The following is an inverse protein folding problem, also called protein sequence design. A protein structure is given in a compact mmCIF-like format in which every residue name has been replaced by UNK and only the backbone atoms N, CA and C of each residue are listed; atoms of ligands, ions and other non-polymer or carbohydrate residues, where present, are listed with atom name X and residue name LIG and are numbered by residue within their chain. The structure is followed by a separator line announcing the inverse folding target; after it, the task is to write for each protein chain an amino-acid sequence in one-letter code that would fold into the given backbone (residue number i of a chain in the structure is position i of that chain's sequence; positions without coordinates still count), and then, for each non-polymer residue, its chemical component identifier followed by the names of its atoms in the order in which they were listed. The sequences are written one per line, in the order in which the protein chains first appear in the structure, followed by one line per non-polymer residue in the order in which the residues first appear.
data_IF_355520164776
#
_entry.id   IF_355520164776
#
_cell.length_a   1.000
_cell.length_b   1.000
_cell.length_c   1.000
_cell.angle_alpha   90.00
_cell.angle_beta   90.00
_cell.angle_gamma   90.00
#
_symmetry.space_group_name_H-M   'P 1'
#
loop_
_entity.id
_entity.type
_entity.pdbx_description
1 polymer ?
#
# COMPACT_ATOMS: atom_id res chain seq x y z
N UNK A 1 -79.01 11.10 17.54
CA UNK A 1 -80.18 10.08 17.30
C UNK A 1 -79.73 8.41 17.30
N UNK A 2 -80.75 8.24 18.07
CA UNK A 2 -81.10 6.92 18.65
C UNK A 2 -80.00 5.89 18.56
N UNK A 3 -79.36 5.18 20.17
CA UNK A 3 -80.61 4.09 20.87
C UNK A 3 -79.86 2.69 20.65
N UNK A 4 -79.09 2.03 21.60
CA UNK A 4 -79.34 0.87 22.46
C UNK A 4 -79.91 -0.05 22.25
N UNK A 5 -79.42 -1.45 22.62
CA UNK A 5 -79.51 -2.27 23.45
C UNK A 5 -78.64 -3.56 23.19
N UNK A 6 -78.05 -4.05 23.79
CA UNK A 6 -78.51 -4.75 25.16
C UNK A 6 -78.91 -6.25 25.45
N UNK A 7 -77.81 -7.15 25.99
CA UNK A 7 -77.88 -8.45 26.45
C UNK A 7 -77.07 -9.37 26.79
N UNK A 8 -76.53 -9.39 28.06
CA UNK A 8 -76.35 -10.81 28.60
C UNK A 8 -76.04 -11.94 28.74
N UNK A 9 -74.62 -12.15 28.70
CA UNK A 9 -74.50 -13.45 30.19
C UNK A 9 -74.61 -14.43 29.03
N UNK A 10 -73.66 -15.50 29.46
CA UNK A 10 -73.75 -17.12 30.13
C UNK A 10 -72.10 -17.12 30.40
N UNK A 11 -72.25 -17.68 31.91
CA UNK A 11 -70.92 -17.86 32.28
C UNK A 11 -70.66 -19.65 32.31
N UNK A 12 -69.52 -19.85 31.55
CA UNK A 12 -68.53 -21.15 31.93
C UNK A 12 -67.49 -21.55 31.93
N UNK A 13 -66.97 -22.40 33.01
CA UNK A 13 -66.18 -22.35 33.76
C UNK A 13 -65.43 -22.82 33.08
N UNK A 14 -63.74 -22.63 32.70
CA UNK A 14 -62.50 -23.31 32.05
C UNK A 14 -61.51 -23.32 32.87
N UNK A 15 -61.11 -24.93 33.40
CA UNK A 15 -59.96 -25.30 34.12
C UNK A 15 -58.52 -24.30 34.10
N UNK A 16 -57.86 -23.69 34.96
CA UNK A 16 -56.39 -23.01 34.77
C UNK A 16 -55.43 -24.35 34.38
N UNK A 17 -54.94 -24.88 33.20
CA UNK A 17 -53.53 -25.49 33.03
C UNK A 17 -52.44 -24.57 33.18
N UNK A 18 -52.04 -24.78 34.54
CA UNK A 18 -50.55 -24.09 34.78
C UNK A 18 -49.51 -24.82 33.56
N UNK A 19 -49.47 -24.29 32.83
CA UNK A 19 -48.10 -24.58 32.13
C UNK A 19 -46.83 -24.16 32.62
N UNK A 20 -45.89 -25.13 33.26
CA UNK A 20 -44.49 -24.54 33.73
C UNK A 20 -43.65 -24.93 32.61
N UNK A 21 -43.81 -23.64 32.07
CA UNK A 21 -42.30 -23.49 30.99
C UNK A 21 -41.32 -23.19 31.28
N UNK A 22 -40.42 -24.49 31.29
CA UNK A 22 -39.26 -24.84 31.22
C UNK A 22 -38.45 -24.17 30.47
N UNK A 23 -37.89 -22.67 31.29
CA UNK A 23 -37.04 -21.89 31.23
C UNK A 23 -35.69 -22.33 30.60
N UNK A 24 -35.33 -22.92 29.31
CA UNK A 24 -34.18 -23.56 28.96
C UNK A 24 -33.05 -22.05 29.53
N UNK A 25 -31.90 -22.61 30.10
CA UNK A 25 -30.93 -21.44 30.36
C UNK A 25 -30.32 -20.75 29.13
N UNK A 26 -30.49 -19.77 28.33
CA UNK A 26 -29.90 -19.60 26.97
C UNK A 26 -28.25 -19.33 27.13
N UNK A 27 -28.17 -20.52 26.53
CA UNK A 27 -26.38 -20.87 26.58
C UNK A 27 -25.26 -19.49 26.08
N UNK A 28 -25.09 -18.31 27.06
CA UNK A 28 -24.60 -17.26 27.14
C UNK A 28 -23.23 -17.79 25.71
N UNK A 29 -23.37 -17.55 25.07
CA UNK A 29 -21.91 -17.78 23.83
C UNK A 29 -20.73 -16.71 24.73
N UNK A 30 -19.97 -17.30 25.59
CA UNK A 30 -19.04 -16.54 25.94
C UNK A 30 -18.47 -16.13 24.90
N UNK A 31 -17.61 -14.56 24.38
CA UNK A 31 -16.86 -14.34 23.38
C UNK A 31 -15.69 -15.37 23.50
N UNK A 32 -15.11 -15.38 22.34
CA UNK A 32 -13.98 -16.32 22.38
C UNK A 32 -12.64 -15.91 22.92
N UNK A 33 -12.20 -16.35 24.03
CA UNK A 33 -11.46 -16.29 24.97
C UNK A 33 -9.60 -16.01 24.56
N UNK A 34 -10.25 -15.49 23.30
CA UNK A 34 -8.57 -15.62 22.36
C UNK A 34 -8.11 -14.44 22.88
N UNK A 35 -6.22 -13.88 22.59
CA UNK A 35 -5.84 -12.78 22.74
C UNK A 35 -6.27 -12.13 21.53
N UNK A 36 -7.07 -10.58 22.30
CA UNK A 36 -7.75 -9.54 21.80
C UNK A 36 -6.02 -8.34 21.11
N UNK A 37 -6.45 -8.63 19.71
CA UNK A 37 -5.36 -7.58 18.75
C UNK A 37 -6.34 -6.38 18.17
N UNK A 38 -5.69 -4.99 18.84
CA UNK A 38 -6.59 -3.79 18.56
C UNK A 38 -4.90 -3.59 16.31
N UNK A 39 -5.60 -3.85 15.75
CA UNK A 39 -4.81 -3.39 14.84
C UNK A 39 -4.98 -2.10 13.94
N UNK A 40 -3.92 -0.94 13.93
CA UNK A 40 -4.26 0.33 13.40
C UNK A 40 -3.87 -0.12 11.97
N UNK A 41 -4.50 1.00 10.83
CA UNK A 41 -3.78 0.87 9.67
C UNK A 41 -4.91 1.60 8.99
N UNK A 42 -4.47 2.12 7.52
CA UNK A 42 -4.59 2.70 6.42
C UNK A 42 -5.43 2.49 5.38
N UNK A 43 -5.64 1.04 5.35
CA UNK A 43 -6.16 0.26 4.03
C UNK A 43 -7.81 0.48 4.42
N UNK A 44 -8.09 1.46 3.52
CA UNK A 44 -9.45 1.83 3.47
C UNK A 44 -9.90 1.87 2.09
N UNK A 45 -9.26 1.50 1.08
CA UNK A 45 -10.25 1.58 0.08
C UNK A 45 -10.89 0.14 -0.28
N UNK A 46 -11.54 -0.23 -1.49
CA UNK A 46 -12.16 -1.50 -1.91
C UNK A 46 -11.78 -2.44 -1.66
N UNK A 47 -10.49 -2.65 -2.10
CA UNK A 47 -9.17 -4.13 -2.22
C UNK A 47 -8.71 -3.94 -1.49
N UNK A 48 -8.34 -3.30 -0.66
CA UNK A 48 -7.23 -3.13 0.83
C UNK A 48 -8.37 -3.58 1.83
N UNK A 49 -9.50 -3.06 1.92
CA UNK A 49 -10.53 -3.41 2.97
C UNK A 49 -10.46 -5.25 2.66
N UNK A 50 -10.83 -5.25 1.63
CA UNK A 50 -11.26 -6.61 1.10
C UNK A 50 -9.31 -7.48 1.56
N UNK A 51 -8.38 -6.84 1.41
CA UNK A 51 -7.30 -7.78 1.50
C UNK A 51 -7.17 -7.94 3.24
N UNK A 52 -7.55 -7.00 3.95
CA UNK A 52 -7.09 -6.59 5.23
C UNK A 52 -7.71 -7.74 5.78
N UNK A 53 -9.28 -7.62 5.93
CA UNK A 53 -9.83 -8.85 6.08
C UNK A 53 -9.44 -10.28 6.18
N UNK A 54 -8.55 -10.67 4.95
CA UNK A 54 -7.88 -12.34 5.04
C UNK A 54 -7.09 -12.38 6.26
N UNK A 55 -6.47 -11.25 7.03
CA UNK A 55 -6.06 -11.55 7.77
C UNK A 55 -6.44 -11.17 9.13
N UNK A 56 -7.23 -10.46 9.10
CA UNK A 56 -8.17 -10.91 10.04
C UNK A 56 -9.25 -12.00 10.19
N UNK A 57 -9.21 -12.79 9.79
CA UNK A 57 -9.71 -14.07 9.36
C UNK A 57 -9.30 -14.86 9.90
N UNK A 58 -7.38 -15.05 9.38
CA UNK A 58 -6.93 -15.85 9.75
C UNK A 58 -6.39 -15.71 11.11
N UNK A 59 -6.44 -14.60 11.76
CA UNK A 59 -6.17 -14.51 12.99
C UNK A 59 -7.57 -14.89 13.72
N UNK A 60 -8.23 -15.01 13.42
CA UNK A 60 -10.02 -15.33 13.72
C UNK A 60 -9.45 -16.74 14.32
N UNK A 61 -9.13 -17.32 12.72
CA UNK A 61 -8.71 -18.43 13.16
C UNK A 61 -8.01 -19.63 14.08
N UNK A 62 -6.63 -18.43 14.01
CA UNK A 62 -5.45 -19.19 15.25
C UNK A 62 -6.14 -18.93 16.86
N UNK A 63 -7.44 -18.17 16.76
CA UNK A 63 -8.13 -18.23 18.25
C UNK A 63 -8.20 -16.83 18.56
N UNK A 64 -7.30 -16.26 18.06
CA UNK A 64 -7.59 -14.69 18.19
C UNK A 64 -8.88 -13.87 18.10
N UNK A 65 -9.10 -12.39 18.27
CA UNK A 65 -10.19 -11.34 18.49
C UNK A 65 -9.32 -10.34 17.66
N UNK A 66 -9.99 -9.84 16.43
CA UNK A 66 -9.48 -9.07 15.87
C UNK A 66 -10.05 -7.83 16.18
N UNK A 67 -9.60 -6.59 16.38
CA UNK A 67 -10.24 -5.39 16.30
C UNK A 67 -9.47 -4.50 15.52
N UNK A 68 -10.85 -3.68 14.97
CA UNK A 68 -10.12 -3.21 13.38
C UNK A 68 -9.99 -1.74 13.66
N UNK A 69 -9.01 -0.97 13.25
CA UNK A 69 -8.68 0.65 13.48
C UNK A 69 -8.08 1.11 12.15
N UNK A 70 -9.34 1.34 11.27
CA UNK A 70 -8.77 2.40 9.86
C UNK A 70 -8.55 3.60 10.10
N UNK A 71 -7.56 3.78 9.65
CA UNK A 71 -7.24 5.84 9.72
C UNK A 71 -7.18 5.77 8.07
N UNK A 72 -8.03 6.51 7.47
CA UNK A 72 -7.67 7.16 5.97
C UNK A 72 -6.79 8.02 5.58
N UNK A 73 -5.69 7.61 4.76
CA UNK A 73 -4.50 8.34 4.69
C UNK A 73 -3.56 7.68 5.10
N UNK A 74 -1.83 7.48 4.76
CA UNK A 74 -1.05 6.61 5.66
C UNK A 74 -0.46 7.69 6.24
N UNK A 75 0.15 9.11 6.00
CA UNK A 75 0.06 10.32 6.96
C UNK A 75 -0.27 10.36 8.38
N UNK A 76 -1.46 10.63 7.70
CA UNK A 76 -2.65 10.37 9.24
C UNK A 76 -2.72 9.30 9.64
N UNK A 77 -2.55 8.41 9.77
CA UNK A 77 -2.79 6.88 10.24
C UNK A 77 -1.28 6.84 11.01
N UNK A 78 -0.19 6.98 10.04
CA UNK A 78 1.43 6.71 11.43
C UNK A 78 1.06 8.20 12.05
N UNK A 79 0.98 9.46 12.13
CA UNK A 79 1.33 10.34 12.67
C UNK A 79 0.32 10.07 14.24
N UNK A 80 -1.38 9.15 13.77
CA UNK A 80 -2.09 8.67 14.38
C UNK A 80 -1.44 7.84 15.84
N UNK A 81 -0.86 7.09 15.18
CA UNK A 81 -0.19 5.66 15.40
C UNK A 81 1.10 5.91 16.19
N UNK A 82 1.94 6.88 16.07
CA UNK A 82 3.18 7.60 16.71
C UNK A 82 2.32 8.24 17.86
N UNK A 83 1.38 9.08 18.17
CA UNK A 83 0.95 9.95 19.21
C UNK A 83 0.31 8.97 20.08
N UNK A 84 -0.37 7.66 20.02
CA UNK A 84 -0.85 6.95 20.42
C UNK A 84 0.36 6.16 21.90
N UNK A 85 1.42 5.16 20.87
CA UNK A 85 2.88 5.00 20.79
C UNK A 85 2.92 5.95 21.95
N UNK A 86 3.74 7.21 21.56
CA UNK A 86 4.21 8.12 22.76
C UNK A 86 4.17 8.20 23.71
N UNK A 87 2.23 8.70 23.68
CA UNK A 87 0.80 9.19 25.02
C UNK A 87 0.86 7.81 25.22
N UNK A 88 1.26 6.88 25.48
CA UNK A 88 0.84 5.64 26.55
C UNK A 88 -0.31 4.79 26.57
N UNK A 89 -1.06 5.15 24.92
CA UNK A 89 -2.46 4.54 24.65
C UNK A 89 -1.90 3.80 23.04
N UNK A 90 -0.80 2.88 22.98
CA UNK A 90 -0.53 2.38 21.79
C UNK A 90 -1.91 1.01 21.35
N UNK A 91 -1.63 0.83 20.15
CA UNK A 91 -2.71 -0.44 19.12
C UNK A 91 -1.52 -1.14 19.85
N UNK A 92 -2.32 -2.68 19.45
CA UNK A 92 -1.65 -3.96 20.01
C UNK A 92 -0.60 -3.72 18.47
N UNK A 93 -0.73 -3.46 17.14
CA UNK A 93 0.11 -3.17 16.24
C UNK A 93 -0.41 -2.24 15.27
N UNK A 94 0.52 -1.64 15.05
CA UNK A 94 0.92 -0.35 13.81
C UNK A 94 0.92 -0.68 12.66
N UNK A 95 0.23 -0.30 11.73
CA UNK A 95 1.17 -0.59 10.24
C UNK A 95 2.42 0.99 9.89
N UNK A 96 2.98 0.54 9.39
CA UNK A 96 4.07 1.42 8.95
C UNK A 96 4.56 0.65 7.19
N UNK A 97 5.29 1.61 6.41
CA UNK A 97 6.09 1.08 5.76
C UNK A 97 7.16 0.48 5.85
N UNK A 98 7.82 -0.70 5.31
CA UNK A 98 9.62 -0.51 5.29
C UNK A 98 10.17 -0.17 4.92
N UNK A 99 10.34 1.37 5.55
CA UNK A 99 11.33 2.13 5.78
C UNK A 99 11.92 3.07 6.92
N UNK A 100 12.58 4.11 7.03
CA UNK A 100 13.08 4.24 8.00
C UNK A 100 11.65 5.22 9.48
N UNK A 101 11.14 5.21 8.90
CA UNK A 101 9.42 6.13 9.67
C UNK A 101 9.57 5.19 10.78
N UNK A 102 9.79 4.58 11.83
CA UNK A 102 9.88 3.83 12.83
C UNK A 102 11.12 3.61 13.64
N UNK A 103 12.17 4.33 12.95
CA UNK A 103 13.82 4.19 13.48
C UNK A 103 13.48 4.80 15.12
N UNK A 104 12.98 5.74 15.02
CA UNK A 104 12.81 6.91 16.43
C UNK A 104 12.40 5.92 17.23
N UNK A 105 10.99 5.43 17.07
CA UNK A 105 9.85 4.58 18.23
C UNK A 105 11.73 3.20 18.69
N UNK A 106 12.38 2.43 17.74
CA UNK A 106 13.29 1.81 17.84
C UNK A 106 14.21 2.68 19.23
N UNK A 107 14.83 3.58 18.30
CA UNK A 107 16.00 4.29 19.48
C UNK A 107 15.17 4.16 20.85
N UNK A 108 13.99 5.04 20.86
CA UNK A 108 13.74 5.35 22.06
C UNK A 108 13.20 4.46 22.78
N UNK A 109 13.24 2.91 22.24
CA UNK A 109 12.98 1.70 22.84
C UNK A 109 11.34 1.56 23.57
N UNK A 110 10.49 2.25 22.15
CA UNK A 110 8.81 2.15 22.17
C UNK A 110 8.57 1.02 21.56
N UNK A 111 9.05 0.28 21.15
CA UNK A 111 8.79 -1.24 20.55
C UNK A 111 9.15 -2.61 20.71
N UNK A 112 8.36 -3.46 20.57
CA UNK A 112 9.18 -4.71 21.36
C UNK A 112 9.33 -5.47 19.53
N UNK A 113 10.55 -6.22 19.87
CA UNK A 113 10.95 -7.01 19.44
C UNK A 113 10.43 -8.49 18.76
N UNK A 114 10.72 -9.10 17.68
CA UNK A 114 9.59 -10.18 16.99
C UNK A 114 10.77 -11.65 16.56
N UNK A 115 11.89 -11.22 17.43
CA UNK A 115 12.90 -12.16 17.21
C UNK A 115 12.38 -13.93 17.18
N UNK A 116 11.87 -14.12 18.10
CA UNK A 116 11.92 -15.78 18.40
C UNK A 116 10.54 -16.07 17.09
N UNK A 117 9.60 -15.37 16.42
CA UNK A 117 9.19 -15.69 15.35
C UNK A 117 10.19 -15.28 14.02
N UNK A 118 10.90 -14.93 14.09
CA UNK A 118 11.73 -14.33 12.69
C UNK A 118 12.51 -15.56 12.79
N UNK A 119 12.97 -15.68 13.56
CA UNK A 119 14.15 -17.37 13.92
C UNK A 119 13.35 -18.08 13.54
N UNK A 120 12.46 -18.45 14.32
CA UNK A 120 11.30 -20.04 13.80
C UNK A 120 11.61 -19.88 12.62
N UNK A 121 10.78 -18.87 11.59
CA UNK A 121 10.17 -18.54 10.48
C UNK A 121 11.36 -18.03 9.51
N UNK A 122 12.82 -18.20 9.69
CA UNK A 122 14.20 -18.35 8.90
C UNK A 122 14.16 -17.06 7.80
N UNK A 123 13.36 -15.59 8.68
CA UNK A 123 12.89 -14.17 7.69
C UNK A 123 14.40 -13.90 7.44
N UNK A 124 15.28 -14.15 7.66
CA UNK A 124 16.99 -13.84 7.00
C UNK A 124 16.91 -14.31 5.92
N UNK A 125 16.38 -15.49 5.40
CA UNK A 125 16.63 -16.43 4.20
C UNK A 125 15.73 -16.18 3.13
N UNK A 126 14.18 -15.71 3.60
CA UNK A 126 13.15 -15.71 3.04
C UNK A 126 12.66 -14.24 2.34
N UNK A 127 13.54 -13.35 3.00
CA UNK A 127 12.82 -11.94 2.53
C UNK A 127 13.87 -11.63 2.15
N UNK A 128 14.00 -10.23 0.81
CA UNK A 128 14.57 -9.29 0.32
C UNK A 128 15.81 -8.23 1.25
N UNK A 129 16.71 -8.63 0.77
CA UNK A 129 17.81 -7.57 1.39
C UNK A 129 17.31 -6.60 1.87
N UNK A 130 16.69 -5.25 0.97
CA UNK A 130 16.34 -3.87 1.23
C UNK A 130 14.79 -3.71 2.30
N UNK A 131 14.51 -5.13 1.96
CA UNK A 131 13.71 -5.14 3.41
C UNK A 131 14.21 -5.18 4.39
N UNK A 132 15.17 -6.53 4.77
CA UNK A 132 15.77 -6.95 6.11
C UNK A 132 16.36 -5.50 6.22
N UNK A 133 16.75 -4.59 5.49
CA UNK A 133 18.20 -3.20 6.40
C UNK A 133 17.64 -2.68 7.28
N UNK A 134 15.88 -2.33 6.89
CA UNK A 134 15.27 -1.59 7.36
C UNK A 134 14.54 -2.16 8.82
N UNK A 135 13.64 -3.57 8.73
CA UNK A 135 13.26 -4.16 9.80
C UNK A 135 14.37 -4.60 11.06
N UNK A 136 15.25 -4.99 10.35
CA UNK A 136 16.16 -5.34 11.31
C UNK A 136 17.65 -4.91 11.79
N UNK A 137 17.43 -4.12 13.24
CA UNK A 137 18.15 -2.71 13.71
C UNK A 137 18.97 -3.86 14.80
N UNK A 138 20.52 -3.46 14.80
CA UNK A 138 21.19 -3.92 16.01
C UNK A 138 21.14 -5.23 16.37
N UNK A 139 20.48 -6.23 14.90
CA UNK A 139 20.40 -7.98 14.91
C UNK A 139 18.84 -8.47 15.53
N UNK A 140 18.30 -6.98 16.01
CA UNK A 140 16.86 -7.57 16.38
C UNK A 140 15.64 -6.99 15.47
N UNK A 141 14.64 -7.61 15.10
CA UNK A 141 13.27 -7.28 13.95
C UNK A 141 12.46 -6.76 14.85
N UNK A 142 12.09 -5.70 14.43
CA UNK A 142 11.34 -4.92 15.02
C UNK A 142 9.99 -4.46 14.05
N UNK A 143 9.79 -5.05 13.15
CA UNK A 143 8.32 -4.79 12.16
C UNK A 143 8.40 -6.63 11.57
N UNK A 144 6.81 -7.00 11.12
CA UNK A 144 6.56 -7.93 10.22
C UNK A 144 6.19 -7.42 9.11
N UNK A 145 6.83 -7.28 8.19
CA UNK A 145 6.70 -6.96 6.95
C UNK A 145 5.33 -8.07 5.86
N UNK A 146 4.83 -7.58 5.55
CA UNK A 146 3.13 -8.01 5.14
C UNK A 146 3.34 -8.21 3.48
N UNK A 147 3.91 -7.82 2.77
CA UNK A 147 4.32 -7.92 1.44
C UNK A 147 5.12 -6.87 0.41
N UNK A 148 5.59 -7.18 -0.70
CA UNK A 148 6.40 -5.93 -1.27
C UNK A 148 5.63 -5.55 -2.24
N UNK A 149 5.83 -4.28 -2.25
CA UNK A 149 5.37 -3.60 -3.36
C UNK A 149 6.24 -3.11 -4.70
N UNK A 150 6.04 -2.74 -5.66
CA UNK A 150 6.77 -1.99 -6.58
C UNK A 150 6.07 -0.60 -6.60
N UNK A 151 6.38 0.41 -6.55
CA UNK A 151 5.40 1.62 -6.66
C UNK A 151 5.34 2.50 -8.05
N UNK A 152 6.31 2.13 -8.87
CA UNK A 152 6.64 2.47 -9.96
C UNK A 152 6.02 1.35 -11.78
N UNK A 153 4.90 1.09 -11.25
CA UNK A 153 4.12 0.33 -12.69
C UNK A 153 3.45 1.18 -13.28
N UNK A 154 3.77 0.86 -14.75
CA UNK A 154 2.52 1.61 -15.79
C UNK A 154 1.22 1.01 -15.58
N UNK A 155 0.45 1.57 -15.29
CA UNK A 155 -0.98 0.65 -15.43
C UNK A 155 -1.28 1.45 -16.61
N UNK A 156 -2.48 0.50 -17.39
CA UNK A 156 -2.72 1.33 -18.61
C UNK A 156 -3.86 0.77 -19.50
N UNK A 157 -4.77 1.32 -19.24
CA UNK A 157 -6.24 0.76 -20.02
C UNK A 157 -6.49 0.44 -21.67
N UNK A 158 -6.62 -1.17 -22.23
CA UNK A 158 -6.56 -1.59 -22.97
C UNK A 158 -7.63 -0.87 -24.39
N UNK A 159 -9.05 -0.56 -23.77
CA UNK A 159 -10.16 -0.33 -24.07
C UNK A 159 -9.74 1.61 -25.03
N UNK A 160 -8.73 2.21 -24.19
CA UNK A 160 -8.35 3.81 -24.15
C UNK A 160 -7.05 3.44 -24.91
N UNK A 161 -6.71 2.62 -25.24
CA UNK A 161 -4.88 2.29 -25.80
C UNK A 161 -5.54 2.08 -27.41
N UNK A 162 -6.60 1.18 -27.40
CA UNK A 162 -7.43 0.62 -28.83
C UNK A 162 -8.03 1.94 -29.41
N UNK A 163 -8.74 2.64 -28.68
CA UNK A 163 -9.59 4.13 -28.93
C UNK A 163 -8.57 4.99 -29.72
N UNK A 164 -7.08 4.79 -29.01
CA UNK A 164 -6.08 5.71 -29.45
C UNK A 164 -5.45 5.40 -30.70
N UNK A 165 -5.49 4.52 -31.24
CA UNK A 165 -4.60 3.36 -31.69
C UNK A 165 -3.43 2.87 -31.58
N UNK A 166 -3.30 2.94 -30.50
CA UNK A 166 -2.50 2.13 -29.77
C UNK A 166 -2.25 0.37 -30.11
N UNK A 167 -1.32 0.14 -30.92
CA UNK A 167 -1.14 -1.44 -30.49
C UNK A 167 -0.39 -1.62 -30.17
N UNK A 168 0.78 -1.21 -29.75
CA UNK A 168 1.93 -1.87 -29.24
C UNK A 168 2.44 -1.52 -27.29
N UNK A 169 2.80 -2.17 -26.58
CA UNK A 169 3.03 -1.29 -25.37
C UNK A 169 4.06 -0.89 -25.55
N UNK A 170 4.65 0.26 -25.10
CA UNK A 170 5.23 1.18 -24.35
C UNK A 170 6.83 0.76 -23.79
N UNK A 171 7.75 0.34 -24.72
CA UNK A 171 8.90 -0.27 -24.08
C UNK A 171 10.02 0.79 -23.53
N UNK A 172 9.74 1.88 -23.90
CA UNK A 172 10.86 3.35 -23.62
C UNK A 172 9.97 4.45 -23.34
N UNK A 173 11.31 5.08 -22.78
CA UNK A 173 10.17 6.45 -22.28
C UNK A 173 9.86 7.72 -23.27
N UNK A 174 10.22 7.44 -24.28
CA UNK A 174 9.78 8.11 -25.41
C UNK A 174 8.42 7.33 -26.12
N UNK A 175 8.56 6.14 -26.10
CA UNK A 175 7.55 5.33 -26.67
C UNK A 175 6.29 5.41 -26.16
N UNK A 176 6.01 5.83 -24.22
CA UNK A 176 5.12 6.31 -23.64
C UNK A 176 5.08 7.58 -23.28
N UNK A 177 5.84 8.59 -23.47
CA UNK A 177 5.14 9.74 -24.35
C UNK A 177 4.52 9.77 -25.40
N UNK A 178 4.76 9.25 -26.63
CA UNK A 178 4.05 9.02 -27.97
C UNK A 178 2.94 8.38 -27.52
N UNK A 179 2.90 7.36 -26.82
CA UNK A 179 1.45 6.75 -26.40
C UNK A 179 0.67 8.17 -25.67
N UNK A 180 0.89 8.94 -24.60
CA UNK A 180 0.38 9.45 -24.19
C UNK A 180 -0.05 10.95 -25.08
N UNK A 181 0.50 11.09 -26.04
CA UNK A 181 0.43 12.40 -26.67
C UNK A 181 -0.71 11.26 -27.87
N UNK A 182 -0.72 10.61 -28.31
CA UNK A 182 -1.97 9.67 -29.08
C UNK A 182 -3.30 10.15 -27.89
N UNK A 183 -3.10 9.32 -26.81
CA UNK A 183 -4.35 9.05 -25.96
C UNK A 183 -4.42 10.38 -26.00
N UNK A 184 -4.38 11.76 -25.91
CA UNK A 184 -4.23 13.19 -25.28
C UNK A 184 -5.10 13.41 -26.94
N UNK A 185 -4.50 13.21 -28.02
CA UNK A 185 -5.00 13.17 -29.46
C UNK A 185 -6.42 12.99 -29.41
N UNK A 186 -7.07 11.46 -28.71
CA UNK A 186 -7.92 10.95 -28.98
C UNK A 186 -8.97 11.46 -27.80
N UNK A 187 -8.75 12.60 -27.57
CA UNK A 187 -9.72 13.11 -26.11
C UNK A 187 -9.84 11.93 -24.99
N UNK A 188 -8.79 11.28 -25.10
CA UNK A 188 -8.64 10.41 -23.67
C UNK A 188 -7.61 11.55 -22.76
N UNK A 189 -7.77 11.00 -21.16
CA UNK A 189 -6.91 11.76 -20.35
C UNK A 189 -5.82 10.92 -20.49
N UNK A 190 -4.26 11.47 -20.58
CA UNK A 190 -3.27 10.70 -20.91
C UNK A 190 -2.92 9.96 -19.63
N UNK A 191 -2.14 10.74 -18.75
CA UNK A 191 -2.48 10.04 -17.55
C UNK A 191 -3.58 10.26 -16.37
N UNK A 192 -3.68 9.41 -15.73
CA UNK A 192 -4.86 9.58 -14.71
C UNK A 192 -3.65 9.78 -13.39
N UNK A 193 -4.26 10.63 -12.79
CA UNK A 193 -2.99 11.11 -11.58
C UNK A 193 -4.16 12.01 -10.42
N UNK A 194 -3.68 11.21 -9.05
CA UNK A 194 -3.49 12.18 -8.01
C UNK A 194 -2.78 13.62 -7.68
N UNK A 195 -3.70 14.55 -7.46
CA UNK A 195 -2.41 15.33 -6.98
C UNK A 195 -2.12 15.55 -5.43
N UNK A 196 -1.82 14.38 -4.74
CA UNK A 196 -1.30 14.58 -3.82
C UNK A 196 0.58 14.61 -3.86
N UNK A 197 1.30 15.00 -2.57
CA UNK A 197 2.37 15.16 -2.79
C UNK A 197 3.16 13.72 -2.82
N UNK A 198 2.56 12.98 -2.24
CA UNK A 198 3.10 11.71 -2.17
C UNK A 198 3.05 10.47 -3.50
N UNK A 199 1.80 10.75 -4.24
CA UNK A 199 2.09 10.33 -5.78
C UNK A 199 2.57 11.22 -6.60
N UNK A 200 3.12 12.31 -6.75
CA UNK A 200 4.30 13.66 -7.22
C UNK A 200 5.60 12.75 -7.40
N UNK A 201 5.85 12.19 -6.26
CA UNK A 201 7.10 11.40 -5.31
C UNK A 201 7.17 10.02 -5.76
N UNK A 202 5.98 9.51 -6.12
CA UNK A 202 6.05 8.02 -7.24
C UNK A 202 6.48 8.51 -8.62
N UNK A 203 5.80 9.62 -9.63
CA UNK A 203 5.81 10.16 -10.54
C UNK A 203 7.60 10.25 -10.88
N UNK A 204 7.97 11.33 -10.11
CA UNK A 204 9.27 11.46 -10.05
C UNK A 204 10.18 10.29 -9.81
N UNK A 205 9.74 9.65 -8.86
CA UNK A 205 10.91 7.94 -8.42
C UNK A 205 10.93 7.02 -10.23
N UNK A 206 9.40 6.87 -10.33
CA UNK A 206 9.19 6.60 -12.29
C UNK A 206 10.17 6.94 -13.44
N UNK A 207 10.16 8.82 -13.19
CA UNK A 207 11.18 8.66 -13.77
C UNK A 207 12.65 8.73 -14.09
N UNK A 208 12.83 9.08 -12.90
CA UNK A 208 14.18 8.73 -12.28
C UNK A 208 15.14 7.28 -12.61
N UNK A 209 14.02 6.37 -12.21
CA UNK A 209 14.62 4.99 -12.69
C UNK A 209 14.36 4.76 -14.18
N UNK A 210 13.08 5.10 -14.47
CA UNK A 210 12.92 5.17 -16.28
C UNK A 210 14.02 5.37 -17.41
N UNK A 211 13.84 6.85 -16.65
CA UNK A 211 15.16 7.78 -17.83
C UNK A 211 16.52 7.84 -17.32
N UNK A 212 16.62 8.13 -15.98
CA UNK A 212 18.44 8.17 -15.20
C UNK A 212 19.04 6.64 -15.12
N UNK A 213 17.73 5.84 -15.06
CA UNK A 213 18.22 4.16 -14.31
C UNK A 213 19.07 3.88 -13.46
N UNK A 214 19.33 3.06 -12.69
CA UNK A 214 20.13 2.24 -11.76
C UNK A 214 21.09 3.53 -10.68
N UNK A 215 21.78 3.21 -12.07
CA UNK A 215 23.34 4.38 -11.70
C UNK A 215 22.98 5.45 -10.87
N UNK A 216 22.11 6.46 -12.02
CA UNK A 216 21.67 7.75 -11.36
C UNK A 216 20.61 7.75 -10.12
N UNK A 217 19.84 6.68 -10.00
CA UNK A 217 18.64 6.50 -9.06
C UNK A 217 19.52 6.51 -7.92
N UNK A 218 20.62 5.68 -7.80
CA UNK A 218 21.29 5.67 -6.54
C UNK A 218 22.48 6.63 -6.23
N UNK A 219 22.83 6.82 -6.77
CA UNK A 219 24.12 8.69 -6.88
C UNK A 219 22.90 9.95 -6.22
N UNK A 220 21.43 9.88 -6.63
CA UNK A 220 21.16 10.58 -6.04
C UNK A 220 20.25 10.58 -4.93
N UNK A 221 19.68 9.42 -4.64
CA UNK A 221 18.87 9.20 -3.57
C UNK A 221 19.88 8.25 -2.42
N UNK A 222 20.58 7.46 -2.72
CA UNK A 222 21.73 7.36 -1.82
C UNK A 222 22.45 7.83 -1.47
N UNK A 223 23.29 8.27 -2.47
CA UNK A 223 24.78 8.74 -2.25
C UNK A 223 24.51 10.55 -2.20
N UNK A 224 23.33 10.84 -2.47
CA UNK A 224 23.21 12.26 -2.54
C UNK A 224 24.26 13.31 -2.97
N UNK A 225 24.31 12.71 -3.97
CA UNK A 225 25.69 13.08 -4.84
C UNK A 225 25.17 14.58 -5.52
N UNK A 226 25.46 16.00 -5.61
CA UNK A 226 25.75 16.74 -5.74
C UNK A 226 25.98 17.53 -7.20
N UNK A 227 27.20 16.59 -7.63
CA UNK A 227 27.74 16.29 -8.66
C UNK A 227 25.96 15.45 -9.88
N UNK A 228 25.50 14.39 -9.33
CA UNK A 228 24.82 13.69 -9.64
C UNK A 228 23.17 14.30 -9.98
N UNK A 229 23.02 15.06 -8.98
CA UNK A 229 22.03 16.05 -8.92
C UNK A 229 21.83 17.52 -10.27
N UNK A 230 23.06 17.71 -10.03
CA UNK A 230 23.09 19.10 -11.18
C UNK A 230 23.90 18.54 -12.54
N UNK A 231 23.48 17.14 -12.94
CA UNK A 231 24.09 16.48 -14.37
C UNK A 231 23.14 17.00 -15.07
N UNK A 232 23.42 17.34 -16.46
CA UNK A 232 22.29 16.77 -17.66
C UNK A 232 21.29 15.50 -17.54
N UNK A 233 21.91 14.25 -16.85
CA UNK A 233 21.32 13.40 -17.11
C UNK A 233 20.06 13.61 -16.11
N UNK A 234 20.60 13.57 -14.59
CA UNK A 234 19.07 14.16 -14.01
C UNK A 234 18.47 15.77 -14.04
N UNK A 235 18.78 16.39 -14.95
CA UNK A 235 17.82 17.63 -15.59
C UNK A 235 17.04 16.80 -16.85
N UNK A 236 17.37 16.06 -17.72
CA UNK A 236 16.59 15.05 -18.40
C UNK A 236 15.06 14.34 -17.38
N UNK A 237 15.47 13.43 -16.32
CA UNK A 237 14.74 13.16 -15.62
C UNK A 237 13.63 14.40 -15.47
N UNK A 238 13.96 15.37 -14.09
CA UNK A 238 13.11 16.72 -13.88
C UNK A 238 12.44 16.73 -14.82
N UNK A 239 12.69 17.42 -16.40
CA UNK A 239 11.86 17.61 -17.47
C UNK A 239 10.67 16.46 -18.23
N UNK A 240 11.36 15.35 -18.13
CA UNK A 240 10.94 14.42 -17.82
C UNK A 240 9.36 14.30 -17.10
N UNK A 241 9.85 14.22 -15.73
CA UNK A 241 8.56 14.30 -14.84
C UNK A 241 7.60 15.67 -15.47
N UNK A 242 8.31 16.45 -15.18
CA UNK A 242 7.18 17.97 -15.07
C UNK A 242 6.72 17.57 -16.79
N UNK A 243 7.27 16.80 -17.49
CA UNK A 243 6.21 16.80 -19.17
C UNK A 243 4.73 16.03 -18.95
N UNK A 244 5.10 15.28 -17.90
CA UNK A 244 4.12 14.04 -17.76
C UNK A 244 2.70 14.95 -17.29
N UNK A 245 2.59 16.33 -16.31
CA UNK A 245 2.35 17.11 -15.82
C UNK A 245 0.54 17.51 -17.09
N UNK A 246 1.15 17.77 -18.48
CA UNK A 246 0.77 18.20 -19.63
C UNK A 246 -0.12 16.90 -19.58
N UNK A 247 -0.37 15.43 -19.46
CA UNK A 247 -1.22 14.60 -19.73
C UNK A 247 -2.64 14.77 -18.50
N UNK A 248 -2.16 15.72 -17.42
CA UNK A 248 -3.48 14.98 -16.33
C UNK A 248 -4.36 16.12 -16.61
N UNK A 249 -5.53 15.48 -16.25
CA UNK A 249 -6.68 16.45 -16.19
C UNK A 249 -6.74 17.32 -15.11
N UNK A 250 -7.27 18.65 -15.69
CA UNK A 250 -7.49 20.10 -14.43
C UNK A 250 -8.04 19.20 -12.82
N UNK A 251 -8.68 18.22 -12.84
CA UNK A 251 -9.18 17.71 -11.55
C UNK A 251 -8.91 16.56 -10.78
N UNK A 252 -7.82 17.39 -11.23
CA UNK A 252 -6.46 15.93 -10.52
C UNK A 252 -6.02 16.57 -9.00
N UNK A 253 -6.39 17.80 -8.75
CA UNK A 253 -5.87 18.37 -7.50
C UNK A 253 -6.67 17.69 -6.07
N UNK A 254 -5.93 16.98 -5.34
CA UNK A 254 -6.36 16.09 -4.01
C UNK A 254 -6.95 14.66 -4.08
N UNK A 255 -7.16 14.37 -5.46
CA UNK A 255 -7.57 13.47 -5.84
C UNK A 255 -6.78 12.16 -5.35
N UNK A 256 -7.56 11.22 -4.71
CA UNK A 256 -6.93 10.07 -4.18
C UNK A 256 -6.74 8.53 -5.32
N UNK A 257 -5.62 8.44 -5.18
CA UNK A 257 -4.97 7.41 -6.29
C UNK A 257 -5.99 6.39 -6.78
N UNK A 258 -6.95 5.98 -5.72
CA UNK A 258 -8.01 4.67 -6.32
C UNK A 258 -8.83 5.47 -6.82
N UNK A 259 -9.35 6.49 -6.85
CA UNK A 259 -9.84 7.68 -7.96
C UNK A 259 -9.30 7.23 -9.12
N UNK A 260 -8.44 7.80 -8.71
CA UNK A 260 -7.68 8.14 -10.73
C UNK A 260 -7.69 6.58 -11.38
N UNK A 261 -7.08 5.25 -10.25
CA UNK A 261 -7.55 4.48 -10.95
C UNK A 261 -8.25 3.42 -11.71
N UNK A 262 -10.05 4.48 -10.97
CA UNK A 262 -11.16 4.19 -11.46
C UNK A 262 -11.25 4.77 -12.36
N UNK A 263 -10.52 6.22 -13.03
CA UNK A 263 -10.48 6.50 -14.66
C UNK A 263 -9.83 5.49 -15.63
N UNK A 264 -8.75 4.74 -15.21
CA UNK A 264 -8.44 3.89 -16.15
C UNK A 264 -9.12 2.86 -16.84
N UNK A 265 -9.65 2.32 -14.80
CA UNK A 265 -10.52 1.14 -15.15
C UNK A 265 -11.82 1.56 -16.08
N UNK A 266 -12.00 2.64 -15.39
CA UNK A 266 -13.39 3.16 -16.62
C UNK A 266 -13.16 3.76 -18.06
N UNK A 267 -11.68 3.68 -18.64
CA UNK A 267 -11.38 4.27 -20.17
C UNK A 267 -11.39 5.44 -20.47
N UNK A 268 -11.53 6.21 -19.10
CA UNK A 268 -11.95 7.95 -19.29
C UNK A 268 -10.26 8.11 -19.25
N UNK A 269 -9.34 7.54 -18.51
CA UNK A 269 -7.52 7.41 -18.68
C UNK A 269 -7.07 6.69 -19.19
N UNK A 270 -6.19 6.53 -20.10
CA UNK A 270 -5.54 5.82 -20.61
C UNK A 270 -3.81 5.40 -19.86
N UNK A 271 -3.67 5.41 -18.86
CA UNK A 271 -2.42 5.26 -18.37
C UNK A 271 -2.69 5.87 -16.83
N UNK A 272 -2.33 5.37 -15.80
CA UNK A 272 -1.50 5.69 -14.10
C UNK A 272 -0.29 5.11 -14.05
N UNK A 273 0.48 5.86 -13.78
CA UNK A 273 1.85 5.21 -12.96
C UNK A 273 1.69 5.59 -11.59
N UNK A 274 1.32 4.26 -10.93
CA UNK A 274 1.35 3.89 -9.35
C UNK A 274 1.56 2.71 -8.95
N UNK A 275 1.62 2.28 -7.51
CA UNK A 275 2.08 0.98 -7.20
C UNK A 275 1.19 0.35 -7.44
N UNK A 276 1.61 -1.13 -7.14
CA UNK A 276 0.94 -2.32 -7.27
C UNK A 276 -0.66 -2.48 -6.80
N UNK A 277 -0.34 -1.73 -5.56
CA UNK A 277 -2.00 -1.74 -4.98
C UNK A 277 -3.10 -1.33 -6.28
N UNK A 278 -2.61 -0.43 -6.53
CA UNK A 278 -3.43 -0.01 -7.66
C UNK A 278 -4.22 -1.47 -8.65
N UNK A 279 -3.47 -2.34 -9.02
CA UNK A 279 -4.29 -3.45 -9.08
C UNK A 279 -4.85 -4.14 -8.91
N UNK A 280 -5.23 -4.55 -7.45
CA UNK A 280 -6.39 -4.57 -6.27
C UNK A 280 -7.65 -4.11 -6.87
N UNK A 281 -7.33 -2.62 -7.07
CA UNK A 281 -8.83 -2.16 -7.55
C UNK A 281 -9.19 -2.61 -9.15
N UNK A 282 -8.85 -2.64 -9.53
CA UNK A 282 -8.75 -3.46 -11.24
C UNK A 282 -9.49 -4.57 -10.89
N UNK A 283 -9.11 -5.77 -10.31
CA UNK A 283 -9.64 -7.17 -9.22
C UNK A 283 -10.87 -6.65 -8.79
N UNK A 284 -10.97 -5.55 -8.04
CA UNK A 284 -12.42 -5.25 -7.63
C UNK A 284 -13.41 -5.08 -8.04
N UNK A 285 -12.79 -3.74 -9.48
CA UNK A 285 -13.86 -4.22 -10.73
C UNK A 285 -13.79 -4.65 -11.63
N UNK A 286 -14.02 -6.69 -11.40
CA UNK A 286 -13.83 -7.63 -12.03
C UNK A 286 -13.03 -7.61 -13.47
N UNK A 287 -12.19 -6.54 -13.40
CA UNK A 287 -11.23 -6.34 -14.49
C UNK A 287 -9.85 -7.80 -14.72
N UNK A 288 -9.37 -8.30 -15.98
CA UNK A 288 -8.53 -8.96 -15.97
C UNK A 288 -7.63 -8.45 -17.01
N UNK A 289 -6.25 -8.90 -15.73
CA UNK A 289 -4.77 -8.34 -16.31
C UNK A 289 -4.59 -8.94 -17.82
N UNK A 290 -4.01 -8.11 -18.61
CA UNK A 290 -3.74 -8.86 -20.27
C UNK A 290 -5.05 -8.65 -20.77
N UNK A 291 -6.09 -8.96 -20.48
CA UNK A 291 -7.47 -8.91 -21.54
C UNK A 291 -8.09 -7.40 -21.52
N UNK A 292 -8.44 -6.44 -20.09
CA UNK A 292 -8.71 -5.14 -19.86
C UNK A 292 -7.86 -4.08 -19.62
N UNK A 293 -6.76 -4.45 -19.05
CA UNK A 293 -5.87 -3.79 -18.74
C UNK A 293 -4.48 -4.44 -18.81
N UNK A 294 -2.71 -3.66 -19.00
CA UNK A 294 -1.74 -4.31 -19.19
C UNK A 294 -0.87 -3.77 -17.90
N UNK A 295 0.11 -4.07 -17.82
CA UNK A 295 0.95 -3.30 -16.79
C UNK A 295 2.25 -3.42 -17.13
N UNK A 296 2.90 -2.72 -17.02
CA UNK A 296 4.39 -2.33 -17.37
C UNK A 296 5.60 -2.25 -16.05
N UNK A 297 6.24 -2.83 -15.91
CA UNK A 297 7.27 -3.19 -14.55
C UNK A 297 8.58 -1.80 -14.89
N UNK A 298 8.63 -1.67 -16.20
CA UNK A 298 9.69 -0.79 -16.30
C UNK A 298 9.34 -0.46 -17.50
N UNK A 299 10.44 0.90 -18.34
CA UNK A 299 10.27 0.87 -19.75
C UNK A 299 12.09 0.29 -20.05
N UNK A 300 12.13 -0.55 -20.03
CA UNK A 300 13.79 -1.18 -20.49
C UNK A 300 13.98 -2.50 -20.03
N UNK A 301 14.95 -3.09 -20.09
CA UNK A 301 15.29 -4.79 -19.54
C UNK A 301 16.05 -4.27 -18.32
N UNK A 302 16.68 -3.11 -17.95
CA UNK A 302 17.43 -2.87 -16.97
C UNK A 302 17.03 -1.76 -15.96
N UNK A 303 15.95 -1.51 -16.28
CA UNK A 303 15.32 -0.53 -15.09
C UNK A 303 14.81 -1.32 -13.98
N UNK A 304 15.59 -0.44 -12.75
CA UNK A 304 15.61 -1.16 -11.15
C UNK A 304 14.27 -1.03 -10.89
N UNK A 305 13.96 -2.93 -10.40
CA UNK A 305 12.38 -2.82 -9.74
C UNK A 305 12.71 -2.13 -8.11
N UNK A 306 11.67 -1.17 -8.07
CA UNK A 306 12.29 0.09 -6.88
C UNK A 306 11.15 -0.59 -6.07
N UNK A 307 11.63 -1.21 -4.95
CA UNK A 307 10.71 -2.04 -3.52
C UNK A 307 10.49 -1.24 -2.00
N UNK A 308 9.56 -1.36 -1.81
CA UNK A 308 9.57 -1.35 -0.22
C UNK A 308 8.01 -2.45 0.06
N UNK A 309 7.51 -2.57 0.99
CA UNK A 309 6.59 -2.96 1.47
C UNK A 309 5.46 -2.15 2.97
N UNK A 310 4.56 -2.85 3.19
CA UNK A 310 3.93 -2.34 4.26
C UNK A 310 4.43 -3.72 5.78
N UNK A 311 4.50 -3.29 6.71
CA UNK A 311 5.02 -3.65 7.72
C UNK A 311 3.97 -3.60 8.91
N UNK A 312 3.89 -4.09 10.14
CA UNK A 312 3.64 -4.09 11.34
C UNK A 312 4.67 -3.77 12.69
N UNK A 313 4.48 -2.68 13.27
CA UNK A 313 5.36 -2.72 14.19
C UNK A 313 4.29 -2.88 15.76
N UNK A 314 5.20 -3.03 16.47
CA UNK A 314 4.71 -4.15 17.52
C UNK A 314 5.01 -3.14 19.21
N UNK A 315 4.13 -1.96 19.09
CA UNK A 315 4.55 -1.07 20.27
C UNK A 315 4.35 -1.74 21.73
N UNK A 316 5.65 -1.07 22.52
CA UNK A 316 5.97 -1.96 23.77
C UNK A 316 5.05 -1.64 24.76
N UNK A 317 4.94 -2.76 25.82
CA UNK A 317 3.56 -3.43 26.07
C UNK A 317 4.24 -4.16 27.78
N UNK A 318 3.56 -3.81 28.68
CA UNK A 318 4.18 -4.52 29.90
C UNK A 318 2.67 -5.70 30.13
N UNK A 319 1.81 -5.65 29.38
CA UNK A 319 0.50 -6.54 29.19
C UNK A 319 0.84 -7.57 28.66
N UNK A 320 1.38 -9.17 29.05
CA UNK A 320 1.61 -10.19 28.71
C UNK A 320 0.21 -10.83 27.79
N UNK A 321 -1.28 -10.49 28.16
CA UNK A 321 -1.94 -10.92 27.06
C UNK A 321 -1.64 -10.21 25.60
N UNK A 322 -0.88 -9.10 25.87
CA UNK A 322 -1.26 -7.78 24.52
C UNK A 322 0.04 -8.79 23.98
N UNK A 323 1.95 -8.66 24.35
CA UNK A 323 2.46 -9.02 24.21
C UNK A 323 1.92 -10.82 23.59
N UNK A 324 1.08 -11.87 23.88
CA UNK A 324 0.44 -12.96 23.14
C UNK A 324 -0.01 -12.29 21.93
N UNK A 325 -0.73 -11.26 22.06
CA UNK A 325 -1.98 -11.51 20.75
C UNK A 325 -0.58 -10.48 19.51
N UNK A 326 0.51 -9.83 20.06
CA UNK A 326 1.58 -9.18 18.96
C UNK A 326 1.83 -10.65 18.77
N UNK A 327 2.92 -11.73 19.20
CA UNK A 327 3.27 -12.65 18.83
C UNK A 327 2.04 -13.73 17.91
N UNK A 328 1.30 -13.89 18.16
CA UNK A 328 -0.03 -14.79 17.27
C UNK A 328 -0.02 -13.85 15.57
N UNK A 329 0.15 -12.26 16.15
CA UNK A 329 -0.40 -11.65 15.39
C UNK A 329 0.49 -11.65 13.82
N UNK A 330 2.03 -11.91 14.41
CA UNK A 330 3.38 -11.34 13.75
C UNK A 330 3.16 -12.75 12.58
N UNK A 331 2.63 -13.84 13.48
CA UNK A 331 2.91 -15.30 13.20
C UNK A 331 1.94 -15.80 12.22
N UNK A 332 0.87 -15.04 12.41
CA UNK A 332 -0.31 -15.56 10.95
C UNK A 332 -0.77 -14.41 10.31
N UNK A 333 -0.15 -13.15 10.10
CA UNK A 333 0.28 -12.51 9.01
C UNK A 333 1.29 -12.73 7.78
N UNK A 334 2.54 -13.64 8.73
CA UNK A 334 3.61 -14.24 7.71
C UNK A 334 3.84 -15.53 7.51
N UNK A 335 2.08 -16.41 7.52
CA UNK A 335 1.69 -17.80 7.16
C UNK A 335 1.43 -17.57 5.56
N UNK A 336 2.04 -18.62 4.94
CA UNK A 336 2.06 -18.56 3.38
C UNK A 336 0.79 -18.31 2.78
N UNK A 337 -0.36 -19.08 3.46
CA UNK A 337 -1.61 -19.26 3.16
C UNK A 337 -2.23 -17.62 3.37
N UNK A 338 -1.82 -16.97 4.63
CA UNK A 338 -2.57 -15.90 4.70
C UNK A 338 -1.37 -14.62 3.99
N UNK A 339 -1.05 -14.78 3.78
CA UNK A 339 0.31 -14.13 2.41
C UNK A 339 -0.27 -13.89 1.26
N UNK A 340 -0.65 -14.92 0.41
CA UNK A 340 -0.97 -15.66 -0.51
C UNK A 340 -2.57 -14.74 -0.70
N UNK A 341 -3.41 -15.20 0.06
CA UNK A 341 -4.55 -14.74 -0.32
C UNK A 341 -4.59 -13.15 -0.10
N UNK A 342 -4.07 -12.76 1.22
CA UNK A 342 -3.52 -10.96 1.36
C UNK A 342 -3.53 -10.47 -0.23
N UNK A 343 -2.03 -11.03 -0.51
CA UNK A 343 -1.68 -10.22 -1.58
C UNK A 343 -2.56 -10.24 -3.34
N UNK A 344 -2.99 -11.43 -3.11
CA UNK A 344 -4.13 -11.48 -4.56
C UNK A 344 -4.77 -10.30 -4.42
N UNK A 345 -5.72 -9.82 -3.17
CA UNK A 345 -6.59 -8.96 -3.06
C UNK A 345 -6.20 -7.18 -3.26
N UNK A 346 -4.58 -7.25 -2.34
CA UNK A 346 -3.85 -6.07 -1.75
C UNK A 346 -3.33 -6.08 -3.52
N UNK A 347 -2.99 -6.85 -4.47
CA UNK A 347 -2.08 -6.33 -5.86
C UNK A 347 -0.42 -6.58 -5.54
N UNK A 348 -0.26 -6.61 -3.94
CA UNK A 348 1.45 -6.78 -4.10
C UNK A 348 2.01 -8.04 -4.35
N UNK A 349 3.36 -8.22 -3.55
CA UNK A 349 3.53 -9.70 -3.96
C UNK A 349 3.90 -10.12 -2.52
N UNK A 350 3.99 -11.49 -1.93
CA UNK A 350 4.25 -11.89 -0.83
C UNK A 350 5.60 -11.85 -0.63
N UNK A 351 6.14 -11.54 0.85
CA UNK A 351 7.39 -10.95 1.48
C UNK A 351 8.19 -12.00 1.58
N UNK A 352 7.70 -13.11 1.54
CA UNK A 352 8.33 -14.86 1.56
C UNK A 352 8.22 -15.44 0.63
N UNK A 353 9.70 -15.84 0.12
CA UNK A 353 10.14 -16.22 -1.08
C UNK A 353 9.69 -17.73 -1.51
N UNK A 354 9.09 -18.32 -0.44
CA UNK A 354 8.95 -19.82 -0.19
C UNK A 354 6.93 -19.70 -0.57
N UNK A 355 6.33 -18.70 -0.67
CA UNK A 355 5.02 -18.49 -1.10
C UNK A 355 4.68 -18.63 -2.40
N UNK A 356 4.15 -19.92 -2.60
CA UNK A 356 3.74 -20.24 -4.01
C UNK A 356 2.79 -18.97 -4.79
N UNK A 357 3.00 -18.30 -5.32
CA UNK A 357 2.43 -17.17 -6.01
C UNK A 357 2.17 -17.45 -7.61
N UNK A 358 1.83 -19.26 -7.88
CA UNK A 358 1.67 -19.76 -9.06
C UNK A 358 0.07 -18.90 -9.52
N UNK A 359 -0.87 -18.98 -8.67
CA UNK A 359 -2.22 -18.85 -8.77
C UNK A 359 -2.69 -17.26 -8.84
N UNK A 360 -1.34 -16.03 -8.75
CA UNK A 360 -1.46 -14.44 -8.88
C UNK A 360 -1.46 -14.48 -10.47
N UNK A 361 -1.65 -13.22 -10.90
CA UNK A 361 -2.09 -12.98 -12.38
C UNK A 361 -0.92 -12.68 -12.50
N UNK A 362 -0.98 -12.72 -14.05
CA UNK A 362 0.32 -12.16 -14.95
C UNK A 362 0.94 -10.47 -14.80
N UNK A 363 0.37 -10.08 -13.68
CA UNK A 363 1.47 -8.93 -13.65
C UNK A 363 2.20 -9.20 -12.16
N UNK A 364 1.50 -9.71 -11.66
CA UNK A 364 2.02 -10.28 -9.90
C UNK A 364 3.32 -11.24 -10.78
N UNK A 365 3.23 -12.03 -11.67
CA UNK A 365 3.71 -13.42 -12.00
C UNK A 365 5.11 -12.84 -12.97
N UNK A 366 4.69 -11.40 -13.29
CA UNK A 366 5.36 -10.82 -13.65
C UNK A 366 7.14 -10.11 -13.14
N UNK A 367 5.83 -9.19 -12.00
CA UNK A 367 6.91 -8.93 -10.88
C UNK A 367 7.74 -10.04 -10.10
N UNK A 368 6.92 -10.91 -10.01
CA UNK A 368 7.83 -12.36 -9.06
C UNK A 368 9.05 -13.03 -10.07
N UNK A 369 9.06 -12.62 -11.31
CA UNK A 369 10.26 -13.44 -12.05
C UNK A 369 11.17 -12.22 -12.34
N UNK A 370 10.76 -10.58 -12.26
CA UNK A 370 11.94 -9.61 -11.75
C UNK A 370 12.57 -9.75 -10.43
N UNK A 371 12.02 -10.12 -9.32
CA UNK A 371 12.41 -9.98 -8.23
C UNK A 371 13.60 -11.51 -7.96
N UNK A 372 13.10 -12.30 -8.61
CA UNK A 372 14.33 -13.13 -8.97
C UNK A 372 15.90 -13.03 -9.16
N UNK A 373 16.20 -11.70 -9.96
CA UNK A 373 17.56 -11.41 -10.33
C UNK A 373 17.33 -9.98 -9.26
N UNK A 374 18.32 -10.75 -7.98
CA UNK A 374 18.13 -9.31 -7.02
C UNK A 374 19.18 -8.14 -7.26
N UNK A 375 19.68 -8.56 -8.78
CA UNK A 375 20.58 -7.25 -9.21
C UNK A 375 19.65 -5.66 -9.83
N UNK A 376 18.80 -5.57 -9.71
CA UNK A 376 17.11 -4.88 -10.14
C UNK A 376 16.86 -4.32 -8.70
N UNK A 377 17.00 -5.33 -7.96
CA UNK A 377 16.22 -4.85 -6.31
C UNK A 377 16.86 -3.65 -6.32
N UNK A 378 15.91 -2.30 -5.92
CA UNK A 378 16.64 -1.25 -5.32
C UNK A 378 15.66 -0.79 -4.27
N UNK A 379 15.85 -0.12 -3.17
CA UNK A 379 15.23 0.35 -2.00
C UNK A 379 14.34 1.44 -2.45
N UNK A 380 13.11 2.20 -2.42
CA UNK A 380 12.79 3.34 -2.99
C UNK A 380 13.03 4.30 -1.97
N UNK A 381 12.75 5.88 -2.35
CA UNK A 381 13.46 6.45 -1.88
C UNK A 381 13.44 6.77 0.23
N UNK A 382 12.46 6.35 0.26
CA UNK A 382 12.31 6.41 1.61
C UNK A 382 12.81 5.54 2.23
N UNK A 383 14.08 4.34 1.78
CA UNK A 383 14.57 3.54 2.17
C UNK A 383 15.70 4.08 2.30
N UNK A 384 16.14 5.31 1.76
CA UNK A 384 17.68 5.64 1.24
C UNK A 384 17.53 7.19 1.87
N UNK A 385 16.64 7.93 2.44
CA UNK A 385 16.65 9.06 3.15
C UNK A 385 15.82 8.77 4.33
N UNK A 386 16.51 9.87 4.94
CA UNK A 386 15.53 10.37 6.54
C UNK A 386 14.21 11.00 6.01
N UNK A 387 13.39 10.71 7.16
CA UNK A 387 12.13 11.45 7.14
C UNK A 387 11.87 12.82 6.75
N UNK A 388 12.80 13.58 7.32
CA UNK A 388 13.23 15.47 6.65
C UNK A 388 13.75 15.36 5.42
N UNK A 389 14.82 14.49 4.82
CA UNK A 389 15.18 14.84 3.77
C UNK A 389 14.56 14.20 2.40
N UNK A 390 13.15 13.46 3.20
CA UNK A 390 12.05 12.71 2.06
C UNK A 390 11.33 14.02 2.11
N UNK A 391 10.53 14.60 2.71
CA UNK A 391 9.60 15.17 3.03
C UNK A 391 10.35 17.31 2.60
N UNK A 392 11.38 17.51 2.76
CA UNK A 392 11.95 18.34 1.77
C UNK A 392 12.59 18.06 0.25
N UNK A 393 12.52 17.09 0.33
CA UNK A 393 12.66 16.88 -1.19
C UNK A 393 10.98 16.48 -2.42
N UNK A 394 9.90 15.64 -1.36
CA UNK A 394 8.93 16.38 -1.60
C UNK A 394 8.13 17.46 -1.83
N UNK A 395 8.32 18.78 -0.91
CA UNK A 395 7.81 19.93 -0.82
C UNK A 395 8.60 20.46 -1.94
N UNK A 396 9.82 19.84 -2.85
CA UNK A 396 10.80 20.89 -4.19
C UNK A 396 10.45 19.75 -5.24
N UNK A 397 10.13 18.91 -5.43
CA UNK A 397 8.92 18.15 -6.29
C UNK A 397 7.69 19.07 -6.81
N UNK A 398 7.13 18.80 -5.35
CA UNK A 398 5.34 18.91 -5.47
C UNK A 398 5.49 20.62 -5.92
N UNK A 399 6.60 21.80 -5.64
CA UNK A 399 6.47 22.84 -5.72
C UNK A 399 7.28 22.90 -7.20
N UNK A 400 7.68 22.49 -7.89
CA UNK A 400 8.15 22.18 -9.47
C UNK A 400 7.36 21.66 -10.26
N UNK A 401 6.30 20.60 -9.34
CA UNK A 401 5.67 20.22 -10.35
C UNK A 401 4.21 21.23 -10.75
N UNK A 402 3.72 21.84 -9.88
CA UNK A 402 2.50 22.64 -9.87
C UNK A 402 2.96 23.84 -10.38
N UNK A 403 4.57 24.29 -10.14
CA UNK A 403 4.58 25.80 -10.66
C UNK A 403 5.68 26.25 -11.54
N UNK A 404 5.91 27.34 -12.52
CA UNK A 404 6.59 27.46 -13.81
C UNK A 404 8.35 27.20 -12.71
N UNK A 405 8.64 26.92 -11.80
CA UNK A 405 9.89 26.66 -11.44
C UNK A 405 10.93 26.24 -12.60
N UNK A 406 12.21 27.29 -12.94
CA UNK A 406 12.85 26.79 -13.56
C UNK A 406 14.02 25.06 -13.26
N UNK A 407 13.99 24.00 -14.53
CA UNK A 407 14.75 23.17 -13.96
C UNK A 407 16.38 23.29 -13.15
N UNK A 408 16.90 23.80 -12.99
CA UNK A 408 17.89 24.34 -12.46
C UNK A 408 18.19 24.81 -10.98
N UNK A 409 17.05 25.55 -10.79
CA UNK A 409 16.50 26.15 -9.94
C UNK A 409 15.54 24.64 -9.04
N UNK A 410 15.47 23.87 -10.05
CA UNK A 410 14.80 22.13 -8.93
C UNK A 410 16.19 21.68 -8.36
N UNK A 411 17.27 21.27 -9.16
CA UNK A 411 18.02 20.62 -9.47
C UNK A 411 18.93 21.48 -7.88
N UNK A 412 19.13 22.81 -7.74
CA UNK A 412 19.53 23.73 -6.78
C UNK A 412 18.87 23.09 -5.29
N UNK A 413 17.52 23.77 -5.83
CA UNK A 413 16.80 22.84 -3.98
C UNK A 413 16.73 21.83 -4.04
N UNK A 414 17.24 20.89 -4.99
CA UNK A 414 16.80 18.74 -4.80
C UNK A 414 18.35 19.02 -3.41
N UNK A 415 19.50 19.42 -4.10
CA UNK A 415 20.60 19.29 -3.57
C UNK A 415 20.83 19.74 -1.94
N UNK A 416 20.26 21.17 -2.07
CA UNK A 416 20.06 21.31 -0.73
C UNK A 416 18.89 21.17 0.25
N UNK A 417 17.92 20.17 -0.19
CA UNK A 417 16.98 19.38 0.47
C UNK A 417 17.27 18.19 0.71
N UNK A 418 18.96 18.07 0.14
CA UNK A 418 19.24 16.26 0.51
C UNK A 418 21.19 16.58 1.01
N UNK A 419 20.97 18.00 1.32
CA UNK A 419 22.33 18.08 2.30
C UNK A 419 22.29 17.67 3.68
N UNK A 420 22.78 16.82 4.20
CA UNK A 420 23.20 16.59 5.67
C UNK A 420 22.79 17.08 7.06
#
# INVERSE_FOLDING_TARGET
MFKQRGTLARATGAATLLAAGLMAPAASVAAPAGPKAEVMHWWTSSSESAAVRKFADAYRAAGGVWADTAVAGADQAKSVAINRIVGGNPPTAAQFNTTKQFRDLIDQGSLNNVDDIALRDKWDQLMPAPILDVIKVNGHFYAAPVDIHMSTWIWYSKAAFKKAGIVKEPATPDELFAALDKLKAAGVVGLAHGGQPWQENILFQAMLANVGGKALYLSVLRDRSPQAINSEAFKKVLLAFKRLQTYVDPGSPNRNWNDATAMVVGGRAGVQIMGDWAKGEFAAAKQTAGKDFGCIAGLGPNVPYLIQGDAFVFPKTKNPETVKAQKLLAATMLAPAAQLEFNKLKGSLPILSNVDASSMDLCAQAGMAIMKDKSRQVGMIEVHLTPDQNGALQDVLTTYWNTRMPVEKAQKSIVAALAD
#
